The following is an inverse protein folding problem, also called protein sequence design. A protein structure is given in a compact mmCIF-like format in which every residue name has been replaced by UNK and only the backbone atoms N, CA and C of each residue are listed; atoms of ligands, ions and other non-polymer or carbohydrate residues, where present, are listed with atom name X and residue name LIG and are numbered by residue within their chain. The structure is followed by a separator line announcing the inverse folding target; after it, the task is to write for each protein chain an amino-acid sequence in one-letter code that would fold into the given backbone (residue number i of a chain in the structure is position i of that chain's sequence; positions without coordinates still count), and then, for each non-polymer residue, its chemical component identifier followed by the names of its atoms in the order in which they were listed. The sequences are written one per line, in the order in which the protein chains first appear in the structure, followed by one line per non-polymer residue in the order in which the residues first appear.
data_IF_509254133988
#
_entry.id   IF_509254133988
#
_cell.length_a   1.000
_cell.length_b   1.000
_cell.length_c   1.000
_cell.angle_alpha   90.00
_cell.angle_beta   90.00
_cell.angle_gamma   90.00
#
_symmetry.space_group_name_H-M   'P 1'
#
loop_
_entity.id
_entity.type
_entity.pdbx_description
1 polymer ?
#
# COMPACT_ATOMS: atom_id res chain seq x y z
N UNK A 1 -7.63 23.38 -42.90
CA UNK A 1 -8.19 24.09 -41.54
C UNK A 1 -6.90 25.45 -41.65
N UNK A 2 -8.03 26.45 -41.74
CA UNK A 2 -6.68 27.77 -41.25
C UNK A 2 -6.80 27.59 -39.71
N UNK A 3 -5.08 28.33 -39.37
CA UNK A 3 -4.73 28.59 -38.50
C UNK A 3 -5.61 29.64 -37.42
N UNK A 4 -6.75 29.58 -36.62
CA UNK A 4 -7.40 30.69 -35.91
C UNK A 4 -6.42 31.86 -35.29
N UNK A 5 -7.12 33.42 -35.83
CA UNK A 5 -6.04 34.35 -35.16
C UNK A 5 -6.35 34.44 -33.94
N UNK A 6 -5.01 34.91 -33.21
CA UNK A 6 -4.71 35.50 -31.75
C UNK A 6 -5.95 36.06 -31.14
N UNK A 7 -6.78 37.03 -31.68
CA UNK A 7 -7.36 37.71 -30.70
C UNK A 7 -8.70 37.03 -30.22
N UNK A 8 -8.72 35.78 -31.53
CA UNK A 8 -10.23 34.60 -30.97
C UNK A 8 -9.99 33.68 -30.42
N UNK A 9 -8.64 33.20 -30.01
CA UNK A 9 -8.26 32.50 -29.24
C UNK A 9 -8.02 33.02 -27.73
N UNK A 10 -8.04 34.07 -27.68
CA UNK A 10 -8.26 34.94 -26.72
C UNK A 10 -9.70 35.03 -26.01
N UNK A 11 -10.74 35.09 -26.92
CA UNK A 11 -12.09 35.37 -26.57
C UNK A 11 -13.03 33.77 -26.13
N UNK A 12 -12.19 33.03 -27.12
CA UNK A 12 -12.81 31.62 -26.58
C UNK A 12 -12.18 31.17 -25.49
N UNK A 13 -10.94 31.24 -25.45
CA UNK A 13 -10.32 31.11 -24.19
C UNK A 13 -11.29 31.86 -22.77
N UNK A 14 -11.03 32.95 -22.74
CA UNK A 14 -12.15 33.85 -21.97
C UNK A 14 -13.56 33.09 -22.03
N UNK A 15 -14.23 32.76 -22.87
CA UNK A 15 -15.91 32.38 -22.65
C UNK A 15 -15.67 31.04 -22.18
N UNK A 16 -14.68 30.04 -22.29
CA UNK A 16 -15.01 28.57 -21.64
C UNK A 16 -14.39 28.69 -20.57
N UNK A 17 -13.50 29.52 -20.37
CA UNK A 17 -13.04 29.88 -18.43
C UNK A 17 -14.58 30.53 -17.62
N UNK A 18 -14.96 31.36 -18.61
CA UNK A 18 -16.16 32.35 -17.44
C UNK A 18 -17.49 31.06 -17.66
N UNK A 19 -17.37 30.32 -18.86
CA UNK A 19 -18.80 29.21 -18.74
C UNK A 19 -18.56 28.22 -17.88
N UNK A 20 -16.91 27.68 -17.76
CA UNK A 20 -16.58 26.77 -16.81
C UNK A 20 -16.63 27.30 -15.46
N UNK A 21 -16.49 28.19 -14.70
CA UNK A 21 -16.77 28.96 -13.28
C UNK A 21 -18.24 29.57 -13.33
N UNK A 22 -18.61 29.52 -14.10
CA UNK A 22 -20.44 29.74 -13.84
C UNK A 22 -20.91 28.32 -13.35
N UNK A 23 -20.08 27.60 -14.38
CA UNK A 23 -20.94 26.28 -14.07
C UNK A 23 -20.10 24.91 -13.02
N UNK A 24 -19.70 25.89 -12.24
CA UNK A 24 -18.67 25.40 -11.33
C UNK A 24 -19.01 25.80 -10.21
N UNK A 25 -19.97 27.13 -10.53
CA UNK A 25 -20.30 28.20 -9.46
C UNK A 25 -22.30 27.78 -9.17
N UNK A 26 -22.22 27.31 -10.11
CA UNK A 26 -23.49 26.46 -10.09
C UNK A 26 -23.84 25.08 -9.38
N UNK A 27 -22.66 24.63 -9.48
CA UNK A 27 -22.98 23.28 -9.14
C UNK A 27 -22.37 24.08 -7.07
N UNK A 28 -21.72 24.38 -7.29
CA UNK A 28 -21.05 24.91 -5.76
C UNK A 28 -22.24 25.72 -5.21
N UNK A 29 -23.33 26.12 -6.03
CA UNK A 29 -24.23 27.06 -5.49
C UNK A 29 -25.64 26.35 -5.12
N UNK A 30 -25.55 25.15 -5.80
CA UNK A 30 -26.95 24.23 -5.49
C UNK A 30 -26.58 23.23 -4.51
N UNK A 31 -25.38 23.04 -4.09
CA UNK A 31 -24.58 22.53 -3.12
C UNK A 31 -24.96 23.35 -1.62
N UNK A 32 -24.25 24.81 -1.98
CA UNK A 32 -24.58 25.39 -0.61
C UNK A 32 -25.72 25.42 0.02
N UNK A 33 -27.14 26.17 -0.89
CA UNK A 33 -27.93 26.15 -0.83
C UNK A 33 -28.74 24.63 -0.25
N UNK A 34 -28.46 23.73 -0.79
CA UNK A 34 -29.01 22.57 -0.14
C UNK A 34 -28.47 22.18 1.57
N UNK A 35 -27.62 22.41 1.85
CA UNK A 35 -27.31 22.78 3.28
C UNK A 35 -28.15 22.90 4.54
N UNK A 36 -28.67 24.26 3.96
CA UNK A 36 -29.87 24.65 5.01
C UNK A 36 -31.33 23.98 4.85
N UNK A 37 -31.69 23.80 3.44
CA UNK A 37 -32.92 22.80 3.52
C UNK A 37 -32.80 21.38 3.42
N UNK A 38 -31.71 20.64 3.42
CA UNK A 38 -30.93 19.19 2.82
C UNK A 38 -30.64 18.51 4.21
N UNK A 39 -31.45 19.10 5.38
CA UNK A 39 -31.42 17.79 6.79
C UNK A 39 -32.56 17.51 7.06
N UNK A 40 -34.04 18.10 6.58
CA UNK A 40 -35.59 18.33 6.81
C UNK A 40 -35.95 16.90 6.37
N UNK A 41 -35.57 16.08 5.62
CA UNK A 41 -35.53 14.59 5.52
C UNK A 41 -34.97 13.69 5.53
N UNK A 42 -35.21 12.45 6.29
CA UNK A 42 -34.10 11.80 6.22
C UNK A 42 -33.36 11.50 5.32
N UNK A 43 -34.06 11.08 4.12
CA UNK A 43 -33.51 10.93 2.74
C UNK A 43 -31.98 12.05 2.09
N UNK A 44 -32.83 13.15 2.35
CA UNK A 44 -31.96 14.63 2.26
C UNK A 44 -30.18 14.64 3.25
N UNK A 45 -30.74 14.31 4.29
CA UNK A 45 -29.77 13.68 5.07
C UNK A 45 -28.53 12.64 4.80
N UNK A 46 -29.07 11.76 4.35
CA UNK A 46 -28.41 10.39 3.73
C UNK A 46 -27.81 10.65 2.52
N UNK A 47 -28.60 11.53 1.45
CA UNK A 47 -28.10 12.17 0.22
C UNK A 47 -26.68 12.99 0.76
N UNK A 48 -26.98 14.05 1.45
CA UNK A 48 -25.80 14.98 1.97
C UNK A 48 -24.87 13.96 2.49
N UNK A 49 -25.03 13.20 3.37
CA UNK A 49 -23.49 12.25 3.48
C UNK A 49 -22.85 11.62 2.28
N UNK A 50 -23.94 10.91 1.41
CA UNK A 50 -23.29 10.07 0.82
C UNK A 50 -22.58 10.90 -0.60
N UNK A 51 -23.27 12.18 -0.66
CA UNK A 51 -22.30 12.99 -1.58
C UNK A 51 -21.02 14.30 -1.13
N UNK A 52 -21.00 13.62 0.06
CA UNK A 52 -19.23 14.15 0.50
C UNK A 52 -18.70 12.90 0.47
N UNK A 53 -19.08 11.30 0.23
CA UNK A 53 -18.30 10.75 -0.05
C UNK A 53 -18.16 10.33 -1.52
N UNK A 54 -19.04 10.49 -2.40
CA UNK A 54 -19.05 10.41 -3.83
C UNK A 54 -17.57 11.52 -4.33
N UNK A 55 -17.69 13.05 -3.52
CA UNK A 55 -16.74 14.13 -3.82
C UNK A 55 -15.44 13.78 -3.42
N UNK A 56 -15.18 12.69 -2.30
CA UNK A 56 -14.14 12.26 -1.37
C UNK A 56 -13.70 13.35 -0.45
N UNK A 57 -14.83 13.61 -0.10
CA UNK A 57 -14.71 14.79 1.52
C UNK A 57 -15.08 13.98 2.75
N UNK A 58 -13.91 13.13 3.01
CA UNK A 58 -13.89 11.83 4.13
C UNK A 58 -14.01 12.88 5.56
N UNK A 59 -13.65 13.81 5.76
CA UNK A 59 -13.78 15.12 7.04
C UNK A 59 -14.32 15.38 7.41
N UNK A 60 -15.74 15.86 6.20
CA UNK A 60 -16.99 16.35 6.11
C UNK A 60 -17.97 15.41 6.77
N UNK A 61 -17.56 14.32 5.67
CA UNK A 61 -18.38 13.48 5.98
C UNK A 61 -18.71 12.44 7.57
N UNK A 62 -17.21 12.41 8.03
CA UNK A 62 -16.60 12.20 9.43
C UNK A 62 -17.59 12.92 10.06
N UNK A 63 -17.64 14.46 10.19
CA UNK A 63 -17.81 14.93 11.29
C UNK A 63 -19.52 15.13 11.41
N UNK A 64 -20.48 14.82 9.81
CA UNK A 64 -21.94 14.49 9.98
C UNK A 64 -22.12 13.18 10.64
N UNK A 65 -21.53 12.38 10.22
CA UNK A 65 -21.98 10.59 10.72
C UNK A 65 -20.26 10.49 11.61
N UNK A 66 -20.07 10.42 12.57
CA UNK A 66 -19.37 10.00 13.19
C UNK A 66 -19.36 8.32 13.50
N UNK A 67 -18.04 7.53 12.93
CA UNK A 67 -18.30 6.12 12.77
C UNK A 67 -18.26 5.53 14.56
N UNK A 68 -17.65 6.16 15.16
CA UNK A 68 -17.95 5.65 16.70
C UNK A 68 -16.29 4.60 16.67
N UNK A 69 -15.92 4.89 15.97
CA UNK A 69 -14.34 4.20 15.67
C UNK A 69 -13.42 4.90 16.88
N UNK A 70 -12.45 3.86 17.40
CA UNK A 70 -11.21 3.81 17.86
C UNK A 70 -10.06 4.80 17.00
N UNK A 71 -9.60 6.20 17.59
CA UNK A 71 -9.27 7.23 16.75
C UNK A 71 -7.27 6.45 16.25
N UNK A 72 -7.16 5.52 17.02
CA UNK A 72 -5.65 4.83 16.02
C UNK A 72 -6.44 4.24 14.82
N UNK A 73 -7.60 3.79 14.72
CA UNK A 73 -7.95 3.24 13.72
C UNK A 73 -8.81 3.93 12.70
N UNK A 74 -8.28 5.66 12.70
CA UNK A 74 -9.40 6.68 11.74
C UNK A 74 -8.21 7.06 10.76
N UNK A 75 -6.86 6.96 10.92
CA UNK A 75 -5.74 7.03 9.88
C UNK A 75 -6.36 7.31 8.51
N UNK A 76 -7.43 6.68 7.99
CA UNK A 76 -7.36 6.50 6.41
C UNK A 76 -9.21 7.34 6.30
N UNK A 77 -9.48 7.58 7.47
CA UNK A 77 -10.60 8.54 7.65
C UNK A 77 -10.66 9.79 6.95
N UNK A 78 -9.73 10.49 5.70
CA UNK A 78 -9.14 11.60 5.69
C UNK A 78 -9.13 11.97 3.94
N UNK A 79 -9.15 13.15 3.67
CA UNK A 79 -9.51 13.72 2.16
C UNK A 79 -8.68 13.25 1.43
N UNK A 80 -7.14 13.01 2.24
CA UNK A 80 -6.45 12.87 1.36
C UNK A 80 -6.69 11.43 0.68
N UNK A 81 -6.64 10.82 1.82
CA UNK A 81 -7.10 9.14 1.32
C UNK A 81 -8.08 8.43 0.56
N UNK A 82 -9.30 9.42 0.65
CA UNK A 82 -10.85 9.36 -0.23
C UNK A 82 -10.63 10.19 -1.61
N UNK A 83 -10.17 11.10 -1.52
CA UNK A 83 -9.88 12.00 -2.57
C UNK A 83 -8.81 11.32 -3.84
N UNK A 84 -7.85 10.61 -2.99
CA UNK A 84 -6.63 10.12 -4.19
C UNK A 84 -7.74 8.46 -4.87
N UNK A 85 -8.61 8.41 -4.11
CA UNK A 85 -9.31 7.09 -4.59
C UNK A 85 -9.19 6.95 -5.84
N UNK A 86 -9.10 5.89 -6.84
CA UNK A 86 -9.59 5.88 -8.51
C UNK A 86 -10.55 5.78 -8.95
N UNK A 87 -11.60 5.07 -8.09
CA UNK A 87 -12.50 5.45 -8.14
C UNK A 87 -13.59 5.34 -6.35
N UNK A 88 -14.78 6.20 -6.30
CA UNK A 88 -15.85 6.15 -5.26
C UNK A 88 -17.08 5.76 -5.85
N UNK A 89 -17.55 5.64 -4.27
CA UNK A 89 -19.23 5.10 -5.05
C UNK A 89 -19.82 6.29 -5.45
N UNK A 90 -21.04 6.34 -6.12
CA UNK A 90 -21.99 6.50 -6.77
C UNK A 90 -23.59 6.19 -6.73
N UNK A 91 -23.81 7.55 -6.27
CA UNK A 91 -25.54 6.75 -5.92
C UNK A 91 -25.93 6.83 -7.02
N UNK A 92 -26.63 5.58 -7.07
CA UNK A 92 -27.99 5.40 -8.18
C UNK A 92 -29.35 5.55 -7.75
N UNK A 93 -29.69 5.39 -6.65
CA UNK A 93 -31.05 5.97 -5.97
C UNK A 93 -30.83 6.24 -4.17
N UNK A 94 -32.13 6.67 -3.92
CA UNK A 94 -32.41 6.81 -2.71
C UNK A 94 -33.82 6.51 -2.30
N UNK A 95 -34.24 5.14 -1.84
CA UNK A 95 -35.37 4.80 -1.32
C UNK A 95 -36.24 6.08 -0.51
N UNK A 96 -37.23 5.92 -0.97
CA UNK A 96 -38.61 6.66 -0.01
C UNK A 96 -38.30 6.26 1.61
N UNK A 97 -37.85 7.23 2.68
CA UNK A 97 -37.54 6.48 3.71
C UNK A 97 -38.90 5.83 4.89
N UNK A 98 -38.93 4.97 5.56
CA UNK A 98 -39.22 4.23 6.43
C UNK A 98 -39.57 5.54 7.26
N UNK A 99 -40.61 6.29 7.95
CA UNK A 99 -40.75 6.87 9.21
C UNK A 99 -41.56 6.06 10.19
N UNK A 100 -40.44 6.40 11.89
CA UNK A 100 -41.42 5.68 12.92
C UNK A 100 -41.23 6.76 14.31
N UNK A 101 -42.30 7.47 14.19
CA UNK A 101 -42.15 8.45 14.98
C UNK A 101 -40.51 9.28 15.27
N UNK A 102 -39.61 9.76 15.86
CA UNK A 102 -38.14 9.98 15.49
C UNK A 102 -37.63 9.17 15.21
N UNK A 103 -37.78 8.42 14.75
CA UNK A 103 -36.71 7.21 13.75
C UNK A 103 -37.03 6.97 12.27
N UNK A 104 -35.92 6.55 11.78
CA UNK A 104 -36.03 7.36 10.25
C UNK A 104 -35.14 5.73 9.62
N UNK A 105 -35.53 4.77 8.69
CA UNK A 105 -34.79 4.00 8.13
C UNK A 105 -34.40 4.67 6.43
N UNK A 106 -33.45 4.75 6.01
CA UNK A 106 -33.68 4.87 4.20
C UNK A 106 -32.46 4.09 3.62
N UNK A 107 -33.13 3.64 2.72
CA UNK A 107 -32.03 2.42 1.64
C UNK A 107 -31.62 3.13 0.75
N UNK A 108 -30.18 3.29 0.52
CA UNK A 108 -29.28 3.53 -0.63
C UNK A 108 -29.20 2.34 -1.34
N UNK A 109 -29.14 3.01 -2.64
CA UNK A 109 -28.76 1.88 -4.13
C UNK A 109 -27.20 2.78 -4.54
N UNK A 110 -26.31 2.18 -4.29
CA UNK A 110 -24.89 2.66 -4.49
C UNK A 110 -24.12 1.58 -5.80
N UNK A 111 -23.29 2.06 -6.00
CA UNK A 111 -22.84 1.05 -7.10
C UNK A 111 -21.12 1.87 -6.78
N UNK A 112 -19.86 0.61 -6.91
CA UNK A 112 -18.15 1.28 -6.89
C UNK A 112 -17.74 0.30 -8.19
N UNK A 113 -16.97 1.06 -8.95
CA UNK A 113 -16.25 0.75 -10.00
C UNK A 113 -17.67 -0.08 -11.20
N UNK A 114 -19.11 0.31 -11.43
CA UNK A 114 -20.02 -0.33 -11.53
C UNK A 114 -20.71 -1.70 -11.21
N UNK A 115 -20.05 -1.86 -10.10
CA UNK A 115 -20.81 -2.61 -8.92
C UNK A 115 -21.61 -2.17 -8.26
N UNK A 116 -22.68 -2.69 -8.43
CA UNK A 116 -23.90 -2.15 -7.19
C UNK A 116 -24.08 -2.90 -6.42
N UNK A 117 -24.39 -2.28 -5.34
CA UNK A 117 -24.62 -2.61 -3.85
C UNK A 117 -25.83 -1.53 -3.69
N UNK A 118 -25.90 -2.27 -2.22
CA UNK A 118 -27.08 -1.41 -1.22
C UNK A 118 -26.46 -1.43 -0.11
N UNK A 119 -27.08 -0.18 0.99
CA UNK A 119 -26.68 -0.05 2.19
C UNK A 119 -28.03 0.77 2.84
N UNK A 120 -28.17 0.48 4.35
CA UNK A 120 -29.08 0.93 4.82
C UNK A 120 -28.60 2.01 6.14
N UNK A 121 -29.32 2.62 6.19
CA UNK A 121 -29.24 3.99 7.15
C UNK A 121 -30.31 4.26 7.82
N UNK A 122 -30.05 4.46 9.32
CA UNK A 122 -30.89 4.74 10.22
C UNK A 122 -30.23 5.98 10.46
N UNK A 123 -31.31 6.81 10.66
CA UNK A 123 -31.63 8.31 10.70
C UNK A 123 -32.33 8.96 11.96
N UNK A 124 -32.07 9.90 13.29
CA UNK A 124 -33.19 10.28 13.82
C UNK A 124 -33.53 11.53 13.86
N UNK A 125 -34.68 12.26 14.38
CA UNK A 125 -34.89 13.43 14.36
C UNK A 125 -33.77 14.22 15.39
N UNK A 126 -34.07 15.85 15.12
CA UNK A 126 -32.78 16.42 15.64
C UNK A 126 -33.57 17.49 15.76
N UNK A 127 -33.23 18.32 16.75
CA UNK A 127 -33.66 19.73 16.68
C UNK A 127 -32.53 20.93 16.12
N UNK A 128 -32.94 21.14 14.59
CA UNK A 128 -31.92 21.93 14.28
C UNK A 128 -32.15 23.54 14.51
N UNK A 129 -30.90 24.26 14.51
CA UNK A 129 -31.00 25.65 14.70
C UNK A 129 -32.62 26.42 14.21
N UNK A 130 -32.75 27.46 15.23
CA UNK A 130 -34.18 28.36 14.92
C UNK A 130 -35.40 27.21 15.09
N UNK A 131 -35.58 25.96 15.83
CA UNK A 131 -36.41 25.18 15.90
C UNK A 131 -36.92 24.80 15.06
N UNK A 132 -36.16 24.60 13.58
CA UNK A 132 -36.61 23.95 12.51
C UNK A 132 -36.02 22.26 12.52
N UNK A 133 -37.12 21.36 12.55
CA UNK A 133 -37.04 19.90 12.66
C UNK A 133 -36.06 19.50 11.29
N UNK A 134 -34.37 18.49 11.77
CA UNK A 134 -33.67 17.92 11.03
C UNK A 134 -33.81 16.61 11.45
N UNK A 135 -32.79 16.03 10.37
CA UNK A 135 -32.65 14.68 10.54
C UNK A 135 -30.93 14.19 10.69
N UNK A 136 -30.19 13.66 11.94
CA UNK A 136 -28.99 13.16 12.04
C UNK A 136 -29.09 11.62 11.91
N UNK A 137 -28.23 11.62 10.38
CA UNK A 137 -27.86 10.22 10.15
C UNK A 137 -27.24 9.26 11.76
N UNK A 138 -27.38 7.97 11.91
CA UNK A 138 -26.63 7.40 12.92
C UNK A 138 -25.46 6.61 12.69
N UNK A 139 -25.53 5.61 11.27
CA UNK A 139 -24.44 4.82 10.97
C UNK A 139 -23.66 4.99 10.02
N UNK A 140 -22.21 5.21 9.96
CA UNK A 140 -21.63 5.20 9.01
C UNK A 140 -21.52 4.50 8.00
N UNK A 141 -21.26 4.61 6.82
CA UNK A 141 -20.79 3.64 5.74
C UNK A 141 -19.27 3.53 5.70
N UNK A 142 -19.00 2.61 6.80
CA UNK A 142 -17.09 2.75 7.30
C UNK A 142 -17.33 0.65 7.13
N UNK A 143 -16.00 0.50 6.49
CA UNK A 143 -15.56 -0.80 6.66
C UNK A 143 -14.54 -0.71 7.77
N UNK A 144 -14.28 -2.77 8.56
CA UNK A 144 -12.53 -2.48 8.98
C UNK A 144 -11.84 -3.32 8.27
N UNK A 145 -10.64 -3.05 8.07
CA UNK A 145 -9.71 -2.91 7.10
C UNK A 145 -8.44 -3.93 7.64
N UNK A 146 -7.90 -5.07 7.10
CA UNK A 146 -6.84 -5.50 7.93
C UNK A 146 -5.45 -5.41 6.98
N UNK A 147 -4.51 -4.46 7.26
CA UNK A 147 -3.57 -4.46 6.09
C UNK A 147 -2.53 -5.13 6.47
N UNK A 148 -1.30 -5.85 5.93
CA UNK A 148 -0.53 -6.17 6.24
C UNK A 148 0.54 -6.49 4.67
N UNK A 149 1.28 -6.03 4.65
CA UNK A 149 2.68 -5.65 3.29
C UNK A 149 4.00 -6.40 3.54
N UNK A 150 4.36 -7.64 3.57
CA UNK A 150 5.35 -7.67 4.18
C UNK A 150 6.15 -7.88 2.84
N UNK A 151 7.94 -7.19 2.65
CA UNK A 151 9.04 -6.79 3.59
C UNK A 151 8.74 -5.37 4.35
N UNK A 152 7.71 -4.69 4.01
CA UNK A 152 7.41 -3.13 4.02
C UNK A 152 6.84 -2.90 5.30
N UNK A 153 7.58 -1.61 6.26
CA UNK A 153 7.34 -1.77 7.12
C UNK A 153 6.15 -0.09 7.36
N UNK A 154 5.77 0.16 6.32
CA UNK A 154 4.39 0.80 5.82
C UNK A 154 3.96 0.77 4.34
N UNK A 155 2.77 1.41 4.03
CA UNK A 155 1.89 1.22 3.44
C UNK A 155 1.30 2.64 2.91
N UNK A 156 1.37 3.00 1.69
CA UNK A 156 0.64 4.13 1.37
C UNK A 156 -0.61 3.25 0.88
N UNK A 157 -1.93 4.14 1.44
CA UNK A 157 -3.06 3.74 0.98
C UNK A 157 -3.41 5.28 0.90
N UNK A 158 -3.95 5.58 -0.29
CA UNK A 158 -4.82 6.82 -1.18
C UNK A 158 -3.77 7.64 -0.65
N UNK A 159 -2.16 8.14 -0.75
CA UNK A 159 -1.22 8.97 -0.58
C UNK A 159 -1.49 8.93 1.21
N UNK A 160 -2.29 8.80 2.15
CA UNK A 160 -1.44 8.19 2.93
C UNK A 160 -0.80 7.18 3.85
N UNK A 161 0.51 7.37 4.51
CA UNK A 161 1.05 6.58 4.87
C UNK A 161 0.68 5.93 5.93
N UNK A 162 0.46 4.54 6.00
CA UNK A 162 -0.10 3.33 7.18
C UNK A 162 1.78 2.91 7.84
N UNK A 163 1.77 3.40 9.18
CA UNK A 163 2.91 2.03 9.91
C UNK A 163 2.35 0.41 9.52
N UNK A 164 2.85 -0.67 9.60
CA UNK A 164 2.96 -1.55 9.54
C UNK A 164 3.33 -1.89 10.86
N UNK A 165 2.46 -3.10 11.78
CA UNK A 165 3.83 -3.66 12.80
C UNK A 165 4.57 -4.44 12.27
N UNK A 166 6.38 -4.66 12.76
CA UNK A 166 6.83 -5.16 12.09
C UNK A 166 6.74 -6.50 12.67
N UNK A 167 6.34 -7.50 12.01
CA UNK A 167 6.06 -9.30 12.93
C UNK A 167 7.33 -9.89 12.71
N UNK A 168 7.43 -9.87 13.97
CA UNK A 168 7.82 -11.52 14.47
C UNK A 168 7.97 -11.34 15.81
N UNK A 169 7.08 -11.56 16.80
CA UNK A 169 6.34 -11.50 18.13
C UNK A 169 6.80 -13.07 18.37
N UNK A 170 7.93 -13.69 17.94
CA UNK A 170 8.20 -14.72 18.51
C UNK A 170 7.40 -15.90 18.70
N UNK A 171 6.48 -15.39 20.02
CA UNK A 171 6.10 -16.12 21.21
C UNK A 171 4.28 -16.55 20.56
N UNK A 172 3.73 -16.07 20.07
CA UNK A 172 2.44 -16.36 19.35
C UNK A 172 1.81 -16.43 17.78
N UNK A 173 3.00 -16.67 16.58
CA UNK A 173 2.88 -17.27 15.42
C UNK A 173 1.61 -16.04 14.96
N UNK A 174 1.07 -15.54 15.67
CA UNK A 174 -0.04 -14.47 14.78
C UNK A 174 0.56 -13.34 13.89
N UNK A 175 0.43 -13.36 12.79
CA UNK A 175 0.62 -12.39 11.97
C UNK A 175 0.01 -11.01 12.79
N UNK A 176 0.56 -9.52 12.90
CA UNK A 176 -0.06 -8.59 13.59
C UNK A 176 -0.74 -7.62 12.21
N UNK A 177 -1.79 -7.37 12.09
CA UNK A 177 -2.41 -6.79 11.10
C UNK A 177 -2.75 -5.48 11.50
N UNK A 178 -2.42 -4.40 10.76
CA UNK A 178 -2.64 -2.67 11.18
C UNK A 178 -4.04 -2.73 10.79
N UNK A 179 -5.01 -2.38 11.81
CA UNK A 179 -6.56 -2.15 11.50
C UNK A 179 -6.98 -1.23 10.93
N UNK A 180 -7.47 -0.37 10.33
CA UNK A 180 -7.86 0.49 9.87
C UNK A 180 -9.70 0.49 9.26
N UNK A 181 -10.21 1.54 9.75
CA UNK A 181 -11.70 1.96 8.91
C UNK A 181 -11.24 2.86 7.65
N UNK A 182 -12.17 2.51 6.57
CA UNK A 182 -12.01 3.16 5.38
C UNK A 182 -13.33 3.06 5.04
N UNK A 183 -13.63 4.34 3.95
CA UNK A 183 -14.89 4.27 3.09
C UNK A 183 -14.98 3.36 1.77
N UNK A 184 -15.77 3.13 1.06
CA UNK A 184 -16.27 2.20 -0.02
C UNK A 184 -15.48 2.99 -1.06
N UNK A 185 -14.65 2.71 -1.25
CA UNK A 185 -14.01 3.43 -2.78
C UNK A 185 -12.45 2.09 -2.91
N UNK A 186 -11.98 2.34 -4.34
CA UNK A 186 -10.98 2.00 -4.67
C UNK A 186 -9.60 2.46 -4.38
N UNK A 187 -8.74 2.39 -4.03
CA UNK A 187 -7.54 3.48 -3.32
C UNK A 187 -6.36 2.88 -4.06
N UNK A 188 -5.62 3.81 -4.65
CA UNK A 188 -3.96 3.56 -4.55
C UNK A 188 -3.43 3.01 -4.23
N UNK A 189 -2.53 2.39 -3.79
CA UNK A 189 -1.47 1.13 -3.65
C UNK A 189 -0.33 1.84 -3.62
N UNK A 190 0.89 2.05 -2.98
CA UNK A 190 2.19 2.53 -2.96
C UNK A 190 3.05 1.85 -2.25
N UNK A 191 4.29 1.64 -2.32
CA UNK A 191 5.12 0.90 -1.36
C UNK A 191 5.51 2.87 -0.75
N UNK A 192 5.97 2.55 0.28
CA UNK A 192 6.83 3.89 1.15
C UNK A 192 7.85 4.71 -0.22
N UNK A 193 8.05 5.81 0.16
CA UNK A 193 9.07 6.26 -1.31
C UNK A 193 10.27 6.08 -1.04
N UNK A 194 10.82 5.84 0.11
CA UNK A 194 12.14 5.24 0.63
C UNK A 194 12.58 3.99 0.02
N UNK A 195 10.97 2.75 -0.18
CA UNK A 195 11.32 1.57 -0.85
C UNK A 195 11.07 1.10 -1.80
N UNK A 196 9.83 2.30 -2.76
CA UNK A 196 9.31 2.28 -3.93
C UNK A 196 10.46 1.96 -4.98
N UNK A 197 11.76 2.24 -4.55
CA UNK A 197 12.96 2.31 -6.03
C UNK A 197 13.85 0.73 -5.71
N UNK A 198 13.08 0.21 -4.84
CA UNK A 198 13.99 -1.00 -4.55
C UNK A 198 13.00 -2.13 -4.97
N UNK A 199 11.12 -2.00 -4.55
CA UNK A 199 10.77 -2.77 -4.37
C UNK A 199 9.07 -2.50 -5.37
N UNK A 200 8.78 -3.06 -5.69
CA UNK A 200 7.22 -2.73 -6.74
C UNK A 200 6.22 -3.30 -5.97
N UNK A 201 5.19 -3.19 -5.63
CA UNK A 201 4.23 -3.57 -5.41
C UNK A 201 3.53 -4.91 -6.66
N UNK A 202 3.05 -5.56 -6.17
CA UNK A 202 1.84 -6.43 -7.14
C UNK A 202 0.42 -6.15 -7.30
N UNK A 203 0.18 -5.48 -6.16
CA UNK A 203 -1.19 -4.85 -6.39
C UNK A 203 -0.93 -3.24 -6.66
N UNK A 204 -1.46 -2.62 -7.33
CA UNK A 204 -1.14 -1.37 -7.34
C UNK A 204 -2.62 -0.46 -6.59
N UNK A 205 -3.73 -1.67 -6.35
CA UNK A 205 -5.07 -1.05 -5.69
C UNK A 205 -5.40 -1.83 -5.18
N UNK A 206 -6.53 -0.83 -4.22
CA UNK A 206 -7.46 -2.01 -3.49
C UNK A 206 -8.92 -1.56 -3.39
N UNK A 207 -9.91 -1.86 -3.26
CA UNK A 207 -11.54 -1.76 -3.69
C UNK A 207 -12.03 -2.04 -2.42
N UNK A 208 -12.23 -1.26 -1.86
CA UNK A 208 -13.30 -1.64 -0.43
C UNK A 208 -14.60 -1.88 -0.89
N UNK A 209 -15.73 -2.32 -0.75
CA UNK A 209 -17.28 -2.94 -0.58
C UNK A 209 -17.72 -2.87 0.45
N UNK A 210 -19.00 -2.63 0.85
CA UNK A 210 -20.03 -3.56 2.02
C UNK A 210 -20.21 -4.67 1.53
N UNK A 211 -19.91 -5.95 1.97
CA UNK A 211 -20.88 -7.15 1.69
C UNK A 211 -22.41 -7.00 1.62
N UNK A 212 -22.63 -7.87 0.04
CA UNK A 212 -23.76 -7.64 -0.71
C UNK A 212 -25.12 -8.01 1.10
N UNK A 213 -25.99 -6.79 0.55
CA UNK A 213 -26.89 -7.32 1.98
C UNK A 213 -27.15 -8.65 1.06
N UNK A 214 -27.31 -10.15 2.10
CA UNK A 214 -28.01 -11.11 1.95
C UNK A 214 -29.13 -11.64 2.48
N UNK A 215 -30.06 -9.93 3.36
CA UNK A 215 -31.32 -10.00 3.58
C UNK A 215 -31.26 -10.62 4.88
N UNK A 216 -29.57 -10.48 5.93
CA UNK A 216 -29.97 -10.59 7.40
C UNK A 216 -29.61 -9.57 8.03
N UNK A 217 -31.14 -9.23 8.41
CA UNK A 217 -31.56 -8.02 9.84
C UNK A 217 -30.64 -8.35 10.49
N UNK A 218 -29.80 -8.11 10.99
CA UNK A 218 -28.82 -7.29 12.04
C UNK A 218 -27.72 -6.31 11.54
N UNK A 219 -27.20 -5.84 12.85
CA UNK A 219 -25.85 -5.22 13.10
C UNK A 219 -24.94 -6.28 12.49
N UNK A 220 -24.72 -6.15 10.78
CA UNK A 220 -23.90 -6.97 11.02
C UNK A 220 -22.56 -6.67 10.81
N UNK A 221 -21.67 -7.23 11.60
CA UNK A 221 -20.09 -6.67 11.55
C UNK A 221 -19.61 -6.96 10.53
N UNK A 222 -18.91 -5.76 10.03
CA UNK A 222 -18.51 -6.23 8.80
C UNK A 222 -17.69 -7.03 8.73
N UNK A 223 -17.81 -8.17 7.14
CA UNK A 223 -16.62 -9.13 7.38
C UNK A 223 -15.25 -8.08 7.10
N UNK A 224 -14.80 -8.39 8.07
CA UNK A 224 -12.87 -8.18 8.19
C UNK A 224 -12.37 -8.59 7.16
N UNK A 225 -11.93 -7.72 6.20
CA UNK A 225 -11.64 -7.65 4.50
C UNK A 225 -9.77 -7.60 5.04
N UNK A 226 -9.27 -8.62 4.27
CA UNK A 226 -7.93 -8.82 4.76
C UNK A 226 -7.18 -8.34 3.26
N UNK A 227 -6.06 -7.57 3.80
CA UNK A 227 -5.62 -6.58 2.59
C UNK A 227 -3.97 -7.09 2.56
N UNK A 228 -3.81 -8.34 2.22
CA UNK A 228 -2.14 -8.35 2.18
C UNK A 228 -1.62 -8.33 0.97
N UNK A 229 -0.74 -7.21 0.78
CA UNK A 229 -0.02 -6.50 -0.52
C UNK A 229 1.25 -7.00 -0.31
N UNK A 230 1.33 -7.77 -1.60
CA UNK A 230 3.05 -8.08 -2.09
C UNK A 230 3.90 -7.78 -2.63
N UNK A 231 5.09 -7.50 -2.41
CA UNK A 231 5.92 -6.43 -3.22
C UNK A 231 7.18 -7.56 -3.94
N UNK A 232 7.23 -7.51 -5.19
CA UNK A 232 8.61 -7.99 -5.37
C UNK A 232 9.76 -7.03 -5.86
N UNK A 233 10.80 -7.40 -5.77
CA UNK A 233 12.58 -6.80 -5.85
C UNK A 233 12.22 -6.20 -7.23
N UNK A 234 13.01 -5.05 -7.09
CA UNK A 234 13.52 -4.56 -8.73
C UNK A 234 14.99 -4.83 -8.76
N UNK A 235 15.00 -4.41 -10.37
CA UNK A 235 16.47 -4.81 -11.11
C UNK A 235 17.48 -3.77 -10.27
N UNK A 236 16.93 -2.90 -9.56
CA UNK A 236 17.92 -1.56 -8.56
C UNK A 236 18.14 -2.72 -7.51
N UNK A 237 17.38 -3.08 -6.83
CA UNK A 237 17.65 -3.82 -5.70
C UNK A 237 18.76 -5.12 -5.89
N UNK A 238 18.41 -5.61 -7.15
CA UNK A 238 19.18 -7.10 -7.72
C UNK A 238 20.42 -6.91 -8.05
N UNK A 239 20.72 -5.33 -8.69
CA UNK A 239 21.65 -4.99 -8.89
C UNK A 239 22.54 -4.73 -7.38
N UNK A 240 22.05 -4.08 -6.53
CA UNK A 240 22.93 -3.58 -5.53
C UNK A 240 23.32 -4.49 -4.54
N UNK A 241 22.37 -5.87 -4.76
CA UNK A 241 22.99 -7.26 -4.50
C UNK A 241 23.74 -8.02 -5.07
N UNK A 242 23.82 -7.93 -6.31
CA UNK A 242 24.79 -8.37 -7.42
C UNK A 242 26.39 -7.57 -6.63
N UNK A 243 26.48 -6.24 -6.22
CA UNK A 243 27.65 -5.29 -6.33
C UNK A 243 27.80 -6.40 -4.89
N UNK A 244 27.40 -6.60 -4.17
CA UNK A 244 27.08 -7.06 -2.46
C UNK A 244 28.26 -8.49 -2.65
N UNK A 245 27.75 -9.08 -3.11
CA UNK A 245 28.39 -10.51 -3.87
C UNK A 245 29.51 -10.39 -4.18
N UNK A 246 29.85 -9.72 -5.40
CA UNK A 246 31.01 -9.44 -5.97
C UNK A 246 32.45 -8.65 -4.60
N UNK A 247 31.67 -7.86 -4.19
CA UNK A 247 32.64 -7.32 -3.19
C UNK A 247 32.84 -8.39 -2.25
N UNK A 248 32.07 -9.47 -1.61
CA UNK A 248 32.58 -10.29 -0.83
C UNK A 248 33.29 -11.09 -1.63
N UNK A 249 32.88 -12.12 -2.90
CA UNK A 249 33.91 -12.50 -3.74
C UNK A 249 35.57 -12.04 -3.36
N UNK A 250 35.11 -11.03 -3.50
CA UNK A 250 36.82 -10.40 -3.36
C UNK A 250 37.53 -10.32 -2.53
N UNK A 251 36.93 -10.24 -1.31
CA UNK A 251 36.98 -10.65 -0.18
C UNK A 251 37.20 -12.13 0.28
N UNK A 252 36.45 -12.74 -0.25
CA UNK A 252 37.17 -14.22 -0.18
C UNK A 252 38.33 -14.52 -1.19
N UNK A 253 39.04 -13.86 -1.90
CA UNK A 253 40.00 -14.02 -2.26
C UNK A 253 41.49 -13.02 -1.90
N UNK A 254 41.14 -13.16 -1.31
CA UNK A 254 41.92 -12.25 -0.53
C UNK A 254 42.42 -12.09 0.33
N UNK A 255 43.98 -12.36 1.06
CA UNK A 255 44.63 -12.82 2.34
C UNK A 255 44.94 -12.24 3.16
N UNK A 256 44.58 -11.75 3.90
CA UNK A 256 43.77 -12.91 5.25
C UNK A 256 42.36 -13.19 5.63
N UNK A 257 41.42 -12.37 4.71
CA UNK A 257 40.49 -12.16 4.72
C UNK A 257 39.40 -13.10 4.42
N UNK A 258 39.78 -14.14 3.34
CA UNK A 258 39.66 -15.32 2.71
C UNK A 258 39.44 -16.57 3.66
N UNK A 259 39.53 -16.26 5.43
CA UNK A 259 39.37 -16.83 5.97
C UNK A 259 37.80 -16.60 6.80
N UNK A 260 37.36 -15.39 6.68
CA UNK A 260 36.07 -14.63 6.51
C UNK A 260 34.61 -15.20 6.56
N UNK A 261 33.97 -15.58 7.74
CA UNK A 261 32.62 -15.94 7.73
C UNK A 261 32.27 -14.68 6.22
N UNK A 262 31.06 -15.34 5.22
CA UNK A 262 30.65 -16.08 4.70
C UNK A 262 31.68 -16.92 3.86
N UNK A 263 33.08 -17.00 4.13
CA UNK A 263 33.92 -17.19 2.48
C UNK A 263 33.45 -18.69 2.55
N UNK A 264 33.73 -19.78 1.63
CA UNK A 264 33.90 -21.24 1.40
C UNK A 264 34.92 -21.94 2.02
N UNK A 265 34.70 -22.79 2.72
CA UNK A 265 35.69 -23.01 3.50
C UNK A 265 37.10 -23.64 2.64
N UNK A 266 36.88 -23.99 1.37
CA UNK A 266 37.62 -23.52 0.22
C UNK A 266 38.68 -22.57 0.33
N UNK A 267 38.63 -21.76 0.59
CA UNK A 267 39.38 -20.49 0.91
C UNK A 267 39.78 -20.24 1.79
N UNK A 268 39.24 -21.02 2.92
CA UNK A 268 40.50 -20.76 4.05
C UNK A 268 41.62 -21.50 4.85
N UNK A 269 41.76 -22.18 3.50
CA UNK A 269 43.72 -22.92 4.04
C UNK A 269 44.36 -21.72 3.57
N UNK A 270 45.57 -21.99 4.46
CA UNK A 270 46.81 -20.91 3.94
C UNK A 270 47.14 -20.61 2.66
N UNK A 271 46.47 -19.87 1.62
CA UNK A 271 46.59 -20.03 0.29
C UNK A 271 48.18 -18.56 0.35
N UNK A 272 48.65 -18.99 -0.78
CA UNK A 272 49.56 -17.81 -1.25
C UNK A 272 49.28 -16.82 -2.06
N UNK A 273 48.39 -17.49 -3.04
CA UNK A 273 47.09 -16.75 -3.96
C UNK A 273 45.89 -17.35 -4.51
N UNK A 274 45.22 -15.96 -4.60
CA UNK A 274 43.81 -16.65 -5.26
C UNK A 274 43.15 -15.64 -6.06
N UNK A 275 42.28 -16.25 -7.39
CA UNK A 275 41.54 -14.90 -8.16
C UNK A 275 40.39 -15.53 -8.57
N UNK A 276 39.75 -14.96 -8.87
CA UNK A 276 38.34 -15.38 -9.52
C UNK A 276 38.64 -15.79 -10.63
N UNK A 277 37.95 -16.80 -11.32
CA UNK A 277 37.93 -17.07 -12.42
C UNK A 277 36.77 -17.01 -13.30
N UNK A 278 35.78 -17.28 -12.47
CA UNK A 278 34.04 -16.70 -12.77
C UNK A 278 33.22 -15.72 -12.37
N UNK A 279 33.23 -14.62 -11.63
CA UNK A 279 32.70 -14.30 -10.99
C UNK A 279 30.62 -13.77 -10.95
N UNK A 280 30.21 -13.69 -10.19
CA UNK A 280 28.44 -13.20 -10.15
C UNK A 280 28.06 -12.49 -11.43
N UNK A 281 27.25 -13.00 -12.11
CA UNK A 281 26.61 -12.39 -12.75
C UNK A 281 24.75 -11.66 -12.44
N UNK A 282 24.33 -12.78 -12.00
CA UNK A 282 23.37 -12.21 -11.43
C UNK A 282 22.48 -12.55 -9.98
N UNK A 283 21.70 -12.36 -9.06
CA UNK A 283 21.03 -12.67 -8.33
C UNK A 283 19.51 -13.20 -8.30
N UNK A 284 19.68 -14.44 -8.10
CA UNK A 284 17.61 -14.66 -7.94
C UNK A 284 17.36 -14.41 -6.23
N UNK A 285 16.36 -13.68 -6.41
CA UNK A 285 15.09 -13.57 -5.12
C UNK A 285 14.78 -14.69 -5.03
N UNK A 286 14.08 -15.78 -3.77
CA UNK A 286 13.39 -16.37 -3.57
C UNK A 286 11.99 -15.59 -3.49
N UNK A 287 11.01 -16.75 -4.12
CA UNK A 287 9.72 -16.64 -4.44
C UNK A 287 8.89 -16.24 -3.21
N UNK A 288 9.65 -16.75 -2.29
CA UNK A 288 8.74 -16.18 -1.04
C UNK A 288 9.21 -14.60 -0.72
N UNK A 289 8.54 -13.75 -1.40
CA UNK A 289 8.57 -12.30 -0.89
C UNK A 289 8.79 -12.05 0.21
N UNK A 290 8.12 -13.08 0.92
CA UNK A 290 8.58 -12.26 2.79
C UNK A 290 9.78 -12.12 3.34
N UNK A 291 10.44 -13.15 2.43
CA UNK A 291 11.44 -13.77 2.99
C UNK A 291 12.91 -12.83 2.75
N UNK A 292 12.84 -11.99 1.81
CA UNK A 292 13.86 -10.87 1.23
C UNK A 292 15.12 -11.69 0.72
N UNK A 293 15.29 -13.03 1.16
CA UNK A 293 16.58 -13.82 0.43
C UNK A 293 16.42 -14.29 -1.13
N UNK A 294 18.38 -14.47 -1.14
CA UNK A 294 18.26 -14.25 -2.74
C UNK A 294 19.83 -15.13 -2.63
N UNK A 295 20.16 -15.73 -3.88
CA UNK A 295 21.18 -16.41 -4.46
C UNK A 295 21.54 -16.25 -5.35
N UNK A 296 23.24 -15.89 -5.34
CA UNK A 296 23.86 -16.32 -6.53
C UNK A 296 23.76 -17.15 -7.56
N UNK A 297 24.00 -16.52 -8.64
CA UNK A 297 24.74 -17.44 -9.98
C UNK A 297 26.14 -18.06 -9.27
N UNK A 298 26.45 -19.52 -9.96
CA UNK A 298 27.86 -20.28 -10.06
C UNK A 298 28.94 -19.15 -9.83
N UNK A 299 29.78 -18.78 -8.54
CA UNK A 299 30.81 -18.50 -8.45
C UNK A 299 31.95 -19.51 -8.24
N UNK A 300 33.10 -19.13 -9.57
CA UNK A 300 34.48 -20.25 -9.59
C UNK A 300 36.00 -19.23 -9.08
N UNK A 301 36.52 -19.68 -8.20
CA UNK A 301 37.71 -19.02 -7.86
C UNK A 301 38.73 -20.49 -8.16
N UNK A 302 39.85 -19.95 -7.97
CA UNK A 302 40.96 -20.81 -8.12
C UNK A 302 42.30 -20.23 -6.52
N UNK A 303 43.08 -20.96 -6.06
CA UNK A 303 44.02 -20.65 -5.06
C UNK A 303 45.24 -21.21 -5.32
N UNK A 304 46.08 -20.94 -4.63
CA UNK A 304 47.66 -22.17 -4.96
C UNK A 304 48.40 -22.02 -2.92
N UNK A 305 48.09 -22.90 -2.24
CA UNK A 305 48.01 -23.01 -1.13
C UNK A 305 49.55 -22.76 -0.82
N UNK A 306 50.13 -22.58 0.32
CA UNK A 306 51.33 -21.98 0.66
C UNK A 306 52.34 -23.32 0.52
N UNK A 307 53.71 -23.38 -0.23
CA UNK A 307 54.23 -24.51 0.25
C UNK A 307 54.49 -24.70 1.64
N UNK A 308 54.51 -26.28 2.19
CA UNK A 308 54.53 -26.78 3.19
C UNK A 308 56.46 -27.41 3.18
N UNK A 309 56.17 -28.22 4.49
CA UNK A 309 57.50 -29.10 4.61
C UNK A 309 57.15 -30.60 3.72
N UNK A 310 55.97 -30.61 3.99
CA UNK A 310 56.01 -32.07 3.07
C UNK A 310 55.57 -31.74 1.72
N UNK A 311 54.79 -30.58 1.53
CA UNK A 311 54.36 -30.27 -0.04
C UNK A 311 55.17 -29.03 -0.61
N UNK A 312 56.45 -28.99 -1.10
CA UNK A 312 56.72 -27.63 -1.85
C UNK A 312 56.80 -27.85 -3.11
N UNK A 313 55.78 -28.11 -3.65
CA UNK A 313 55.04 -27.43 -4.94
C UNK A 313 53.55 -27.58 -4.80
N UNK A 314 52.34 -26.67 -3.98
CA UNK A 314 50.89 -27.57 -3.67
C UNK A 314 50.39 -27.56 -5.29
N UNK A 315 49.45 -28.34 -5.69
CA UNK A 315 48.71 -27.94 -6.82
C UNK A 315 47.11 -27.33 -6.57
N UNK A 316 47.28 -26.14 -7.94
CA UNK A 316 46.23 -25.09 -7.48
C UNK A 316 44.56 -25.59 -7.42
N UNK A 317 43.77 -25.17 -6.66
CA UNK A 317 42.49 -25.74 -6.15
C UNK A 317 41.84 -25.10 -6.76
N UNK A 318 40.81 -25.61 -6.77
CA UNK A 318 39.41 -24.90 -7.70
C UNK A 318 37.62 -25.05 -6.79
N UNK A 319 37.34 -23.70 -6.05
CA UNK A 319 36.29 -23.71 -5.59
C UNK A 319 34.96 -23.29 -6.42
N UNK A 320 33.84 -24.13 -6.68
CA UNK A 320 32.64 -23.75 -7.04
C UNK A 320 31.18 -23.40 -5.76
N UNK A 321 31.27 -22.50 -5.85
CA UNK A 321 30.22 -22.06 -4.64
C UNK A 321 28.87 -20.85 -5.30
N UNK A 322 27.88 -20.88 -4.40
CA UNK A 322 26.62 -19.39 -4.67
C UNK A 322 26.86 -18.74 -3.05
N UNK A 323 26.36 -17.58 -3.25
CA UNK A 323 26.42 -17.24 -1.96
C UNK A 323 24.49 -17.01 -1.63
N UNK A 324 24.50 -17.04 -0.63
CA UNK A 324 22.85 -16.76 -0.29
C UNK A 324 22.75 -15.67 0.52
N UNK A 325 21.27 -14.49 0.44
CA UNK A 325 22.35 -13.41 1.43
C UNK A 325 21.05 -13.18 1.42
N UNK A 326 19.95 -12.14 2.33
CA UNK A 326 19.60 -11.62 2.82
C UNK A 326 19.35 -9.61 2.71
N UNK A 327 17.97 -9.50 2.14
CA UNK A 327 17.58 -7.50 2.26
C UNK A 327 17.19 -7.61 3.96
N UNK A 328 17.71 -6.54 4.00
CA UNK A 328 16.86 -5.63 5.48
C UNK A 328 16.35 -4.61 5.14
N UNK A 329 15.84 -4.05 5.81
CA UNK A 329 15.22 -2.89 5.83
C UNK A 329 15.36 -2.05 7.42
N UNK A 330 16.41 -1.76 7.79
CA UNK A 330 16.38 -0.79 9.64
C UNK A 330 15.58 0.17 9.43
N UNK A 331 14.91 0.56 10.51
CA UNK A 331 13.69 1.09 10.86
C UNK A 331 14.96 2.66 10.49
N UNK A 332 13.42 3.38 9.76
CA UNK A 332 14.87 4.69 9.36
C UNK A 332 15.55 4.95 8.73
N UNK A 333 16.16 4.05 8.02
CA UNK A 333 16.98 3.73 6.40
C UNK A 333 16.18 4.01 5.25
N UNK A 334 16.48 4.67 4.63
CA UNK A 334 16.22 4.98 2.91
C UNK A 334 16.47 4.11 2.00
N UNK A 335 17.88 3.23 2.65
CA UNK A 335 18.76 2.20 2.08
C UNK A 335 18.39 0.68 2.64
N UNK A 336 18.38 -0.11 1.94
CA UNK A 336 18.73 -1.49 2.50
C UNK A 336 19.90 -2.27 2.58
N UNK A 337 20.19 -2.79 3.82
CA UNK A 337 21.12 -3.55 4.25
C UNK A 337 21.08 -4.75 3.53
N UNK A 338 22.02 -5.09 2.83
CA UNK A 338 22.29 -6.46 2.12
C UNK A 338 23.66 -7.23 2.63
N UNK A 339 22.64 -8.42 3.22
CA UNK A 339 24.07 -9.27 3.65
C UNK A 339 24.36 -10.72 3.12
N UNK A 340 25.27 -10.69 3.06
CA UNK A 340 25.67 -11.98 2.81
C UNK A 340 25.68 -13.05 3.69
N UNK A 341 25.14 -14.08 3.75
CA UNK A 341 24.70 -15.15 4.99
C UNK A 341 25.76 -16.30 5.12
N UNK A 342 25.60 -17.03 3.88
CA UNK A 342 26.27 -18.13 3.74
C UNK A 342 26.89 -18.27 1.80
N UNK A 343 27.86 -19.28 1.87
CA UNK A 343 27.91 -19.98 0.87
C UNK A 343 28.16 -21.39 0.85
N UNK A 344 27.21 -21.81 -0.55
CA UNK A 344 27.15 -23.41 -0.58
C UNK A 344 27.76 -23.89 -2.04
N UNK A 345 28.63 -24.98 -1.48
CA UNK A 345 29.39 -25.80 -2.78
C UNK A 345 28.27 -26.08 -3.90
N UNK A 346 28.54 -26.09 -4.72
CA UNK A 346 28.22 -26.20 -6.03
C UNK A 346 28.65 -27.88 -7.02
N UNK A 347 28.00 -28.23 -6.78
CA UNK A 347 28.89 -29.99 -7.10
C UNK A 347 28.06 -30.47 -8.47
#
# INVERSE_FOLDING_TARGET
PAPMDAASRRKVTRVVIAGGVVVALVVAGVVALNLVNGMRSPDKAVESYLSLLSEGKATEATKMVDPGVPNDQRKLLTDEALGAAKSRIAVAKIDEPTISGDAATVRAHLSLDGKAFTYTFNATKSSGSFGLESWKVNNALVMLVHFSAKPLSSLKVGGTTLDLPDTEDSTTSKEELKSQYVYPATYPLAAPDSMGKYLELQDTSFTVTTPADDGSRGISKSPDQDMRVKAKPTDELSKKALEKVKEQTKTCTTVPSNEDKPCPYETSESMESMSVDKDATKVEFSKDSESMSFDSDEINISGTPKPSTFEKNPTSRKAKFKFSGKVEWPKDSEEPTIKIESSGGVY
#
